data_IF_479700351513
#
_entry.id   IF_479700351513
#
_cell.length_a   1.000
_cell.length_b   1.000
_cell.length_c   1.000
_cell.angle_alpha   90.00
_cell.angle_beta   90.00
_cell.angle_gamma   90.00
#
_symmetry.space_group_name_H-M   'P 1'
#
loop_
_entity.id
_entity.type
_entity.pdbx_description
1 polymer ?
#
# COMPACT_ATOMS: atom_id res chain seq x y z
N UNK A 1 -20.93 2.67 -16.41
CA UNK A 1 -21.14 1.24 -16.57
C UNK A 1 -19.45 0.91 -16.61
N UNK A 2 -19.36 0.09 -15.85
CA UNK A 2 -17.98 -0.70 -14.92
C UNK A 2 -17.94 -2.24 -16.15
N UNK A 3 -16.98 -2.04 -17.43
CA UNK A 3 -17.21 -3.08 -18.11
C UNK A 3 -16.09 -4.38 -17.45
N UNK A 4 -16.97 -5.20 -16.84
CA UNK A 4 -16.10 -6.26 -16.56
C UNK A 4 -15.32 -7.22 -17.40
N UNK A 5 -14.03 -6.58 -16.99
CA UNK A 5 -12.93 -7.45 -17.84
C UNK A 5 -13.73 -9.06 -17.96
N UNK A 6 -13.73 -9.50 -18.29
CA UNK A 6 -13.77 -11.22 -18.31
C UNK A 6 -12.53 -11.57 -18.73
N UNK A 7 -11.88 -11.71 -17.29
CA UNK A 7 -10.18 -12.63 -17.27
C UNK A 7 -10.25 -13.63 -17.35
N UNK A 8 -10.13 -14.00 -18.65
CA UNK A 8 -9.81 -15.72 -18.54
C UNK A 8 -8.94 -16.49 -18.04
N UNK A 9 -9.34 -17.28 -17.34
CA UNK A 9 -8.53 -17.87 -16.87
C UNK A 9 -7.88 -19.06 -17.62
N UNK A 10 -6.86 -19.25 -17.27
CA UNK A 10 -6.19 -20.44 -17.76
C UNK A 10 -6.52 -21.66 -16.74
N UNK A 11 -6.73 -23.09 -17.43
CA UNK A 11 -7.60 -24.14 -17.02
C UNK A 11 -6.11 -24.82 -17.68
N UNK A 12 -6.17 -25.53 -16.43
CA UNK A 12 -4.31 -26.50 -16.57
C UNK A 12 -4.33 -27.87 -17.10
N UNK A 13 -6.10 -28.08 -15.90
CA UNK A 13 -6.52 -29.46 -15.86
C UNK A 13 -7.84 -29.50 -15.62
N UNK A 14 -9.07 -30.07 -16.23
CA UNK A 14 -10.65 -30.24 -15.38
C UNK A 14 -10.63 -30.91 -14.85
N UNK A 15 -10.40 -31.05 -13.50
CA UNK A 15 -10.62 -32.56 -12.52
C UNK A 15 -11.72 -32.02 -12.21
N UNK A 16 -13.05 -32.83 -12.35
CA UNK A 16 -14.03 -32.89 -11.64
C UNK A 16 -13.65 -34.13 -10.56
N UNK A 17 -14.37 -34.31 -9.73
CA UNK A 17 -14.58 -35.31 -8.27
C UNK A 17 -15.12 -36.73 -9.05
N UNK A 18 -16.43 -36.20 -9.92
CA UNK A 18 -17.09 -37.54 -9.96
C UNK A 18 -16.20 -38.65 -11.26
N UNK A 19 -15.47 -37.73 -12.26
CA UNK A 19 -14.71 -37.97 -13.20
C UNK A 19 -13.80 -38.66 -12.75
N UNK A 20 -13.13 -38.63 -11.37
CA UNK A 20 -11.63 -38.72 -10.73
C UNK A 20 -12.07 -39.85 -10.01
N UNK A 21 -13.28 -40.24 -9.74
CA UNK A 21 -13.51 -41.13 -8.78
C UNK A 21 -14.07 -42.14 -9.47
N UNK A 22 -14.88 -42.07 -10.44
CA UNK A 22 -15.19 -43.06 -11.45
C UNK A 22 -13.70 -43.69 -12.54
N UNK A 23 -12.78 -42.90 -12.30
CA UNK A 23 -11.36 -43.51 -13.54
C UNK A 23 -10.70 -44.03 -12.32
N UNK A 24 -10.62 -43.61 -10.95
CA UNK A 24 -10.22 -44.81 -9.78
C UNK A 24 -10.95 -45.63 -9.87
N UNK A 25 -12.13 -46.39 -9.96
CA UNK A 25 -12.98 -47.56 -9.73
C UNK A 25 -12.59 -48.12 -10.73
N UNK A 26 -12.84 -47.52 -12.16
CA UNK A 26 -12.04 -48.34 -13.84
C UNK A 26 -10.58 -48.48 -13.89
N UNK A 27 -9.96 -48.56 -13.06
CA UNK A 27 -8.65 -48.45 -12.68
C UNK A 27 -8.67 -49.69 -12.18
N UNK A 28 -9.05 -49.83 -11.18
CA UNK A 28 -9.20 -50.96 -9.78
C UNK A 28 -10.17 -51.79 -9.99
N UNK A 29 -10.97 -51.99 -10.88
CA UNK A 29 -11.63 -52.78 -11.64
C UNK A 29 -11.01 -53.43 -12.83
N UNK A 30 -9.57 -53.23 -13.36
CA UNK A 30 -8.88 -53.49 -14.49
C UNK A 30 -7.85 -54.04 -13.83
N UNK A 31 -7.78 -54.29 -12.65
CA UNK A 31 -6.75 -55.25 -11.90
C UNK A 31 -7.53 -56.78 -11.10
N UNK A 32 -7.12 -57.41 -11.65
CA UNK A 32 -7.56 -58.93 -11.11
C UNK A 32 -8.63 -59.12 -9.78
N UNK A 33 -7.27 -59.17 -8.87
CA UNK A 33 -7.89 -59.10 -7.60
C UNK A 33 -8.70 -57.79 -7.30
N UNK A 34 -9.79 -56.99 -8.08
CA UNK A 34 -10.95 -56.41 -8.08
C UNK A 34 -12.19 -56.53 -9.06
N UNK A 35 -12.01 -57.20 -9.82
CA UNK A 35 -12.50 -57.63 -10.92
C UNK A 35 -13.71 -57.57 -10.90
N UNK A 36 -14.49 -58.51 -9.94
CA UNK A 36 -15.58 -58.52 -9.52
C UNK A 36 -16.35 -57.83 -7.78
N UNK A 37 -15.65 -56.96 -7.68
CA UNK A 37 -15.52 -56.24 -6.60
C UNK A 37 -17.18 -55.13 -6.47
N UNK A 38 -17.56 -55.16 -5.52
CA UNK A 38 -18.44 -53.83 -5.81
C UNK A 38 -18.27 -52.74 -4.71
N UNK A 39 -17.66 -52.18 -5.77
CA UNK A 39 -16.69 -50.53 -5.22
C UNK A 39 -17.89 -49.52 -3.99
N UNK A 40 -19.43 -49.53 -4.45
CA UNK A 40 -20.46 -48.98 -4.08
C UNK A 40 -21.04 -49.36 -3.05
N UNK A 41 -21.41 -50.60 -2.81
CA UNK A 41 -21.91 -51.27 -1.35
C UNK A 41 -20.90 -51.57 -0.23
N UNK A 42 -19.27 -51.11 -0.41
CA UNK A 42 -18.50 -51.35 0.48
C UNK A 42 -17.88 -50.35 0.53
N UNK A 43 -17.09 -50.52 2.28
CA UNK A 43 -15.90 -49.19 2.54
C UNK A 43 -14.86 -49.10 1.85
N UNK A 44 -14.88 -49.27 0.50
CA UNK A 44 -13.84 -48.90 -0.45
C UNK A 44 -14.21 -47.89 -0.97
N UNK A 45 -15.57 -47.33 -1.07
CA UNK A 45 -16.56 -46.47 -1.41
C UNK A 45 -15.46 -45.36 -0.47
N UNK A 46 -15.61 -45.33 0.76
CA UNK A 46 -15.25 -44.40 1.52
C UNK A 46 -13.83 -43.63 0.84
N UNK A 47 -12.45 -44.56 0.91
CA UNK A 47 -11.29 -44.96 0.26
C UNK A 47 -10.95 -44.05 -0.88
N UNK A 48 -12.12 -44.05 -1.72
CA UNK A 48 -11.88 -43.80 -3.05
C UNK A 48 -12.59 -41.84 -3.42
N UNK A 49 -13.66 -42.23 -2.52
CA UNK A 49 -14.03 -40.61 -2.35
C UNK A 49 -12.85 -39.54 -1.71
N UNK A 50 -11.94 -40.25 -0.45
CA UNK A 50 -10.85 -39.61 0.00
C UNK A 50 -9.83 -39.13 -0.84
N UNK A 51 -9.44 -40.67 -1.98
CA UNK A 51 -8.60 -40.10 -2.29
C UNK A 51 -9.13 -39.03 -3.95
N UNK A 52 -10.26 -39.48 -4.44
CA UNK A 52 -10.74 -38.72 -5.68
C UNK A 52 -10.79 -37.16 -4.81
N UNK A 53 -11.27 -36.35 -3.43
CA UNK A 53 -11.27 -35.44 -3.10
C UNK A 53 -9.52 -34.65 -2.68
N UNK A 54 -8.73 -35.66 -2.71
CA UNK A 54 -7.62 -35.30 -2.16
C UNK A 54 -7.04 -34.99 -3.95
N UNK A 55 -7.10 -35.34 -4.65
CA UNK A 55 -6.45 -35.05 -6.02
C UNK A 55 -7.69 -33.89 -6.71
N UNK A 56 -8.65 -34.08 -6.60
CA UNK A 56 -9.50 -33.03 -6.93
C UNK A 56 -8.85 -31.73 -6.49
N UNK A 57 -9.00 -31.49 -5.11
CA UNK A 57 -7.69 -30.54 -3.87
C UNK A 57 -6.36 -30.35 -4.38
N UNK A 58 -5.70 -31.09 -5.11
CA UNK A 58 -4.49 -30.67 -5.51
C UNK A 58 -4.75 -30.18 -6.68
N UNK A 59 -5.35 -30.73 -7.81
CA UNK A 59 -5.87 -30.35 -9.10
C UNK A 59 -6.41 -28.89 -8.98
N UNK A 60 -7.07 -28.50 -8.10
CA UNK A 60 -7.11 -26.95 -7.56
C UNK A 60 -5.97 -25.78 -7.72
N UNK A 61 -5.05 -26.13 -6.42
CA UNK A 61 -4.36 -25.75 -5.80
C UNK A 61 -3.29 -25.68 -7.26
N UNK A 62 -2.97 -26.66 -8.19
CA UNK A 62 -1.87 -26.48 -9.52
C UNK A 62 -3.12 -25.42 -10.43
N UNK A 63 -4.32 -25.31 -10.61
CA UNK A 63 -4.70 -24.46 -11.45
C UNK A 63 -4.35 -23.43 -10.87
N UNK A 64 -5.08 -22.96 -9.08
CA UNK A 64 -4.92 -22.07 -8.96
C UNK A 64 -3.31 -21.37 -9.06
N UNK A 65 -1.92 -21.93 -9.28
CA UNK A 65 -0.66 -22.00 -8.89
C UNK A 65 -0.66 -21.30 -10.32
N UNK A 66 -1.11 -22.15 -11.39
CA UNK A 66 -0.86 -21.38 -12.89
C UNK A 66 -1.52 -20.60 -13.16
N UNK A 67 -2.23 -19.93 -12.41
CA UNK A 67 -2.90 -18.94 -13.05
C UNK A 67 -2.20 -17.65 -12.35
N UNK A 68 -1.58 -17.70 -10.77
CA UNK A 68 -0.81 -16.73 -10.51
C UNK A 68 0.50 -16.44 -11.31
N UNK A 69 0.75 -17.82 -11.62
CA UNK A 69 2.11 -17.19 -12.50
C UNK A 69 2.16 -16.30 -13.68
N UNK A 70 0.98 -15.62 -14.21
CA UNK A 70 0.62 -14.48 -15.55
C UNK A 70 0.36 -13.26 -14.81
N UNK A 71 0.99 -12.46 -15.20
CA UNK A 71 -0.63 -11.10 -14.92
C UNK A 71 -1.65 -10.85 -15.39
N UNK A 72 -1.79 -11.48 -16.49
CA UNK A 72 -3.10 -11.51 -17.19
C UNK A 72 -4.14 -12.41 -16.39
N UNK A 73 -3.78 -13.78 -15.70
CA UNK A 73 -4.29 -14.26 -14.81
C UNK A 73 -4.31 -14.31 -13.34
N UNK A 74 -3.69 -13.78 -12.62
CA UNK A 74 -3.28 -13.21 -11.67
C UNK A 74 -4.41 -12.94 -10.40
N UNK A 75 -4.82 -13.46 -9.85
CA UNK A 75 -5.56 -13.01 -8.95
C UNK A 75 -5.63 -12.44 -7.84
N UNK A 76 -4.17 -13.19 -6.87
CA UNK A 76 -4.06 -12.39 -5.77
C UNK A 76 -3.32 -11.12 -6.33
N UNK A 77 -3.56 -9.77 -5.21
CA UNK A 77 -2.70 -8.97 -5.15
C UNK A 77 -1.73 -8.72 -4.85
N UNK A 78 -0.54 -9.42 -4.55
CA UNK A 78 0.63 -9.77 -3.88
C UNK A 78 1.29 -10.50 -5.44
N UNK A 79 0.68 -11.38 -6.23
CA UNK A 79 1.03 -12.02 -7.52
C UNK A 79 1.24 -10.84 -8.41
N UNK A 80 -0.14 -10.07 -8.39
CA UNK A 80 -0.12 -9.01 -9.00
C UNK A 80 1.39 -8.29 -9.28
N UNK A 81 1.65 -7.47 -8.10
CA UNK A 81 2.79 -6.45 -7.44
C UNK A 81 3.99 -6.94 -7.70
N UNK A 82 4.49 -8.36 -7.58
CA UNK A 82 5.29 -8.92 -7.62
C UNK A 82 5.37 -8.91 -9.33
N UNK A 83 4.81 -9.45 -10.10
CA UNK A 83 5.17 -9.34 -11.54
C UNK A 83 5.48 -7.54 -12.18
N UNK A 84 4.36 -7.12 -11.72
CA UNK A 84 4.42 -5.76 -12.09
C UNK A 84 6.26 -5.01 -11.82
N UNK A 85 6.95 -5.36 -10.35
CA UNK A 85 7.95 -4.63 -9.77
C UNK A 85 9.04 -5.72 -11.01
N UNK A 86 8.96 -7.01 -11.39
CA UNK A 86 9.89 -7.33 -12.33
C UNK A 86 9.98 -6.86 -13.73
N UNK A 87 8.93 -6.22 -13.88
CA UNK A 87 8.18 -5.55 -15.44
C UNK A 87 9.26 -4.13 -14.95
N UNK A 88 9.80 -3.63 -13.75
CA UNK A 88 10.17 -2.23 -13.56
C UNK A 88 8.81 -1.24 -13.38
N UNK A 89 7.62 -1.68 -12.64
CA UNK A 89 6.22 -0.85 -12.83
C UNK A 89 6.53 -0.64 -11.08
N UNK A 90 6.38 0.71 -10.57
CA UNK A 90 5.83 1.09 -9.42
C UNK A 90 4.68 0.87 -9.40
N UNK A 91 4.10 0.25 -8.47
CA UNK A 91 2.51 0.37 -7.94
C UNK A 91 2.59 1.55 -7.12
N UNK A 92 0.84 2.07 -7.47
CA UNK A 92 0.36 3.22 -6.99
C UNK A 92 -0.31 2.54 -5.72
N UNK A 93 0.23 3.67 -4.24
CA UNK A 93 -0.42 3.72 -3.50
C UNK A 93 -2.63 3.98 -3.94
N UNK A 94 -3.06 3.76 -2.52
CA UNK A 94 -4.18 4.77 -2.10
C UNK A 94 -3.92 6.46 -2.60
N UNK A 95 -5.14 7.17 -3.12
CA UNK A 95 -4.83 8.48 -3.21
C UNK A 95 -5.60 9.41 -2.79
N UNK A 96 -5.34 10.38 -1.99
CA UNK A 96 -6.03 11.26 -1.28
C UNK A 96 -6.85 12.21 -1.92
N UNK A 97 -8.07 12.69 -1.81
CA UNK A 97 -8.79 13.86 -2.80
C UNK A 97 -8.39 15.03 -2.19
N UNK A 98 -7.88 16.46 -3.47
CA UNK A 98 -7.23 16.80 -3.08
C UNK A 98 -7.55 18.32 -3.32
N UNK A 99 -7.79 18.53 -2.56
CA UNK A 99 -8.47 20.21 -2.57
C UNK A 99 -7.14 21.77 -2.80
N UNK A 100 -7.38 23.02 -3.30
CA UNK A 100 -6.64 24.12 -2.98
C UNK A 100 -7.66 25.06 -2.60
N UNK A 101 -6.95 25.55 -1.31
CA UNK A 101 -7.93 26.72 -0.79
C UNK A 101 -6.91 27.91 -0.62
N UNK A 102 -7.55 28.93 -0.57
CA UNK A 102 -7.56 30.15 -0.30
C UNK A 102 -7.73 30.58 0.90
N UNK A 103 -6.76 31.09 1.93
CA UNK A 103 -7.22 31.00 3.04
C UNK A 103 -6.62 32.72 3.88
N UNK A 104 -7.41 33.34 4.47
CA UNK A 104 -7.20 35.08 5.25
C UNK A 104 -7.27 34.80 6.76
N UNK A 105 -6.54 35.12 7.27
CA UNK A 105 -6.34 35.08 8.51
C UNK A 105 -6.29 36.50 9.56
N UNK A 106 -7.02 37.02 10.08
CA UNK A 106 -6.40 38.47 10.54
C UNK A 106 -5.67 38.05 12.40
N UNK A 107 -4.43 38.74 12.13
CA UNK A 107 -3.50 38.30 13.08
C UNK A 107 -2.52 39.75 13.66
N UNK A 108 -2.17 39.66 14.39
CA UNK A 108 -1.41 40.80 15.38
C UNK A 108 -0.47 40.30 15.01
N UNK A 109 0.51 39.52 14.65
CA UNK A 109 1.70 38.66 14.75
C UNK A 109 2.30 39.38 13.22
N UNK A 110 2.94 39.63 13.23
CA UNK A 110 3.91 39.81 11.76
C UNK A 110 4.53 39.01 10.87
N UNK A 111 4.57 37.48 10.85
CA UNK A 111 4.39 36.41 10.33
C UNK A 111 3.49 35.26 11.05
N UNK A 112 3.01 34.60 10.09
CA UNK A 112 2.20 33.53 11.02
C UNK A 112 2.79 32.44 9.91
N UNK A 113 2.55 30.89 10.84
CA UNK A 113 2.83 29.66 9.93
C UNK A 113 1.72 28.50 10.24
N UNK A 114 1.35 28.43 9.17
CA UNK A 114 0.38 26.69 9.10
C UNK A 114 0.92 25.54 8.80
N UNK A 115 1.13 25.00 10.11
CA UNK A 115 1.36 23.92 10.88
C UNK A 115 1.25 22.58 9.44
N UNK A 116 1.79 21.85 9.40
CA UNK A 116 1.33 20.47 8.73
C UNK A 116 0.61 19.52 9.73
N UNK A 117 -0.43 19.64 9.06
CA UNK A 117 -1.84 18.25 10.07
C UNK A 117 -2.58 19.60 10.37
N UNK A 118 -2.57 20.60 9.69
CA UNK A 118 -3.03 21.80 10.09
C UNK A 118 -4.88 20.92 9.06
N UNK A 119 -6.09 21.48 10.46
CA UNK A 119 -7.46 20.65 9.55
C UNK A 119 -8.14 21.32 8.76
N UNK A 120 -8.94 21.04 7.96
CA UNK A 120 -10.12 21.82 7.46
C UNK A 120 -11.25 20.65 7.01
N UNK A 121 -12.13 21.28 7.73
CA UNK A 121 -13.49 20.30 8.05
C UNK A 121 -14.89 20.70 6.39
N UNK A 122 -15.37 19.47 6.21
CA UNK A 122 -16.12 20.14 4.94
C UNK A 122 -17.51 18.73 5.47
N UNK A 123 -18.74 18.98 4.73
CA UNK A 123 -19.64 17.82 5.14
C UNK A 123 -20.40 17.86 3.68
N UNK A 124 -19.84 16.44 3.40
CA UNK A 124 -20.78 15.90 1.73
C UNK A 124 -21.58 14.97 2.17
N UNK A 125 -23.15 15.06 1.73
CA UNK A 125 -24.00 13.83 2.12
C UNK A 125 -24.47 13.38 3.14
N UNK A 126 -23.98 14.47 4.31
CA UNK A 126 -23.78 13.93 5.67
C UNK A 126 -22.89 13.49 6.49
N UNK A 127 -21.97 12.99 6.17
CA UNK A 127 -20.47 12.58 6.35
C UNK A 127 -19.70 14.14 6.67
N UNK A 128 -18.51 14.23 7.76
CA UNK A 128 -17.41 14.79 7.54
C UNK A 128 -16.27 14.35 7.23
N UNK A 129 -15.91 15.01 6.02
CA UNK A 129 -14.47 14.47 6.04
C UNK A 129 -13.69 16.01 6.35
N UNK A 130 -12.35 15.63 6.44
CA UNK A 130 -10.79 16.36 7.44
C UNK A 130 -10.08 16.48 5.79
N UNK A 131 -9.83 17.27 5.71
CA UNK A 131 -8.64 17.57 4.85
C UNK A 131 -7.45 18.20 5.49
N UNK A 132 -6.40 17.55 5.33
CA UNK A 132 -5.44 18.40 6.23
C UNK A 132 -3.87 18.95 4.94
N UNK A 133 -3.20 20.26 5.42
CA UNK A 133 -1.87 20.31 4.82
C UNK A 133 -0.99 19.39 5.63
N UNK A 134 -0.27 19.24 4.33
CA UNK A 134 1.04 18.37 4.67
C UNK A 134 2.69 18.94 4.84
N UNK A 135 2.43 20.41 5.06
CA UNK A 135 3.51 20.94 4.94
C UNK A 135 3.02 22.08 5.65
N UNK A 136 4.30 22.76 6.61
CA UNK A 136 4.43 24.06 7.30
C UNK A 136 4.89 25.25 6.08
N UNK A 137 3.72 26.19 5.99
CA UNK A 137 3.74 27.24 5.43
C UNK A 137 3.91 28.43 6.25
N UNK A 138 4.91 29.34 6.21
CA UNK A 138 4.71 30.57 6.79
C UNK A 138 4.95 31.38 5.82
N UNK A 139 3.81 32.73 6.25
CA UNK A 139 3.56 33.67 5.55
C UNK A 139 3.81 35.26 6.20
N UNK A 140 4.27 36.14 5.73
CA UNK A 140 4.22 37.58 6.43
C UNK A 140 3.16 37.63 6.11
N UNK A 141 2.53 39.32 7.11
CA UNK A 141 1.52 39.73 7.56
C UNK A 141 1.40 41.08 6.71
N UNK A 142 0.67 41.18 5.63
CA UNK A 142 0.50 42.35 4.82
C UNK A 142 -1.14 43.12 5.42
N UNK A 143 -1.02 44.35 5.48
CA UNK A 143 -2.46 45.04 6.13
C UNK A 143 -2.48 44.77 8.01
N UNK A 144 -3.88 43.85 8.10
CA UNK A 144 -4.32 43.87 8.74
C UNK A 144 -4.51 41.95 9.03
N UNK A 145 -4.14 40.88 7.70
CA UNK A 145 -4.27 39.97 7.71
C UNK A 145 -3.14 39.29 7.30
N UNK A 146 -2.76 37.90 6.89
CA UNK A 146 -1.36 36.77 6.22
C UNK A 146 -2.79 36.11 5.66
N UNK A 147 -2.49 36.05 4.20
CA UNK A 147 -2.78 35.51 3.20
C UNK A 147 -1.97 34.17 2.67
N UNK A 148 -2.76 33.56 3.00
CA UNK A 148 -2.06 31.83 1.98
C UNK A 148 -3.12 31.68 1.03
N UNK A 149 -2.02 31.83 -0.13
CA UNK A 149 -3.16 31.75 -1.25
C UNK A 149 -2.13 30.16 -2.14
N UNK A 150 -3.22 29.58 -2.79
CA UNK A 150 -3.22 28.14 -3.27
C UNK A 150 -2.83 27.21 -2.17
N UNK A 151 -3.38 26.86 -1.19
CA UNK A 151 -2.93 26.02 -0.02
C UNK A 151 -3.42 24.62 -0.26
N UNK A 152 -2.73 23.50 -0.80
CA UNK A 152 -3.06 22.34 -1.05
C UNK A 152 -3.17 21.53 0.08
N UNK A 153 -4.57 20.95 0.45
CA UNK A 153 -5.39 20.37 1.49
C UNK A 153 -5.53 18.82 0.78
N UNK A 154 -5.28 17.74 1.73
CA UNK A 154 -5.22 16.35 1.32
C UNK A 154 -6.07 15.87 2.49
N UNK A 155 -7.35 14.76 1.87
CA UNK A 155 -8.39 14.23 2.35
C UNK A 155 -8.13 13.44 3.27
N UNK A 156 -8.26 12.84 4.42
CA UNK A 156 -7.80 12.28 5.53
C UNK A 156 -7.14 12.62 6.92
N UNK A 157 -6.61 11.71 7.02
CA UNK A 157 -5.71 12.17 8.48
C UNK A 157 -4.25 12.18 8.55
N UNK A 158 -3.66 13.53 9.15
CA UNK A 158 -2.27 13.59 8.99
C UNK A 158 -1.53 12.61 10.06
N UNK A 159 -0.38 11.66 9.50
CA UNK A 159 0.36 10.76 10.69
C UNK A 159 1.29 11.17 10.33
N UNK A 160 2.33 10.60 11.44
CA UNK A 160 3.50 11.18 11.78
C UNK A 160 4.00 9.91 12.63
N UNK A 161 5.17 9.43 12.06
CA UNK A 161 6.00 8.22 12.24
C UNK A 161 7.10 7.88 12.80
N UNK A 162 7.57 7.65 13.95
CA UNK A 162 9.06 7.87 13.93
C UNK A 162 9.78 6.42 14.81
N UNK A 163 10.93 6.07 13.60
CA UNK A 163 11.46 4.96 13.91
C UNK A 163 13.17 6.01 14.26
N UNK A 164 13.57 5.04 15.63
CA UNK A 164 15.34 5.21 15.77
C UNK A 164 15.75 4.19 15.03
N UNK A 165 17.11 3.93 14.26
CA UNK A 165 17.92 3.17 13.48
C UNK A 165 18.47 2.83 14.25
N UNK A 166 18.70 1.17 14.12
CA UNK A 166 19.17 0.36 15.07
C UNK A 166 20.25 -0.46 14.06
N UNK A 167 21.59 -0.16 14.16
CA UNK A 167 22.52 -0.93 12.89
C UNK A 167 22.90 -2.29 13.13
N UNK A 168 22.70 -2.86 14.33
CA UNK A 168 22.60 -3.64 14.69
C UNK A 168 21.58 -4.88 14.45
N UNK A 169 20.04 -4.05 14.39
CA UNK A 169 19.18 -5.43 13.76
C UNK A 169 18.77 -5.01 12.22
N UNK A 170 19.28 -5.86 11.84
CA UNK A 170 19.72 -6.12 9.90
C UNK A 170 18.07 -6.67 9.59
N UNK A 171 17.35 -6.78 10.14
CA UNK A 171 15.56 -7.03 9.91
C UNK A 171 14.87 -5.73 9.70
N UNK A 172 15.22 -4.73 10.93
CA UNK A 172 14.79 -3.25 11.13
C UNK A 172 14.09 -2.95 9.72
N UNK A 173 12.72 -2.48 9.85
CA UNK A 173 12.24 -1.99 8.49
C UNK A 173 11.18 -0.49 8.80
N UNK A 174 11.18 0.06 7.89
CA UNK A 174 10.52 1.36 8.10
C UNK A 174 9.28 1.31 7.36
N UNK A 175 8.03 0.78 7.56
CA UNK A 175 7.21 0.80 7.56
C UNK A 175 6.02 1.92 7.98
N UNK A 176 5.22 2.39 6.62
CA UNK A 176 4.01 2.87 6.80
C UNK A 176 3.20 2.12 7.26
N UNK A 177 2.34 2.32 8.87
CA UNK A 177 1.68 1.22 9.53
C UNK A 177 0.26 1.51 8.71
N UNK A 178 -0.28 1.84 8.36
CA UNK A 178 -1.27 1.72 7.54
C UNK A 178 -1.67 1.60 5.63
N UNK A 179 -2.52 0.98 5.45
CA UNK A 179 -2.58 0.52 4.04
C UNK A 179 -3.36 1.41 3.14
N UNK A 180 -4.05 2.88 3.47
CA UNK A 180 -4.80 3.23 2.86
C UNK A 180 -3.89 4.65 3.06
N UNK A 181 -2.42 4.47 3.63
CA UNK A 181 -1.72 5.51 3.23
C UNK A 181 -1.12 6.13 1.70
N UNK A 182 -1.36 7.52 1.82
CA UNK A 182 -1.31 7.92 0.45
C UNK A 182 0.33 8.30 0.12
N UNK A 183 1.28 7.75 -1.08
CA UNK A 183 2.49 7.78 -0.75
C UNK A 183 3.18 9.07 -1.28
N UNK A 184 2.03 9.79 -2.09
CA UNK A 184 2.57 11.16 -2.86
C UNK A 184 2.54 12.15 -2.04
N UNK A 185 1.77 12.06 -0.53
CA UNK A 185 1.75 12.91 0.64
C UNK A 185 3.17 12.82 1.60
N UNK A 186 3.73 11.62 1.47
CA UNK A 186 4.90 11.33 1.87
C UNK A 186 6.09 12.20 1.89
N UNK A 187 6.15 12.64 2.94
CA UNK A 187 7.42 13.21 3.18
C UNK A 187 8.21 12.40 4.14
N UNK A 188 9.84 12.47 3.89
CA UNK A 188 10.73 11.62 4.62
C UNK A 188 11.45 12.59 5.41
N UNK A 189 11.61 12.84 6.53
CA UNK A 189 12.98 13.01 6.88
C UNK A 189 14.04 12.56 8.45
N UNK A 190 14.92 12.70 7.98
CA UNK A 190 16.08 12.32 8.81
C UNK A 190 16.59 12.96 9.88
N UNK A 191 16.55 12.72 11.04
CA UNK A 191 16.69 13.78 12.12
C UNK A 191 18.50 12.83 12.70
N UNK A 192 19.54 14.18 13.15
CA UNK A 192 20.65 13.28 13.66
C UNK A 192 20.48 12.53 14.64
N UNK A 193 20.31 12.50 15.66
CA UNK A 193 19.84 12.02 17.13
C UNK A 193 18.50 12.75 17.71
N UNK A 194 18.73 12.15 19.23
CA UNK A 194 17.49 12.74 19.70
C UNK A 194 18.37 13.42 20.79
N UNK A 195 19.70 14.14 20.69
CA UNK A 195 20.22 15.34 21.33
C UNK A 195 20.72 16.54 20.30
N UNK A 196 21.00 15.92 18.94
CA UNK A 196 20.77 16.42 17.93
C UNK A 196 19.69 16.66 16.81
N UNK A 197 18.71 17.73 17.06
CA UNK A 197 17.79 17.78 15.79
C UNK A 197 17.75 18.44 14.44
N UNK A 198 19.23 18.32 14.27
CA UNK A 198 19.36 19.06 13.19
C UNK A 198 18.35 17.68 11.88
N UNK A 199 17.91 18.21 11.04
CA UNK A 199 17.42 17.51 10.47
C UNK A 199 17.46 17.54 8.18
N UNK A 200 17.49 16.60 7.82
CA UNK A 200 17.75 16.44 6.31
C UNK A 200 16.12 15.88 5.94
N UNK A 201 15.70 16.43 5.07
CA UNK A 201 14.72 15.84 3.98
C UNK A 201 15.58 15.31 2.98
N UNK A 202 14.29 13.95 3.17
CA UNK A 202 15.41 12.94 1.98
C UNK A 202 14.09 13.43 1.11
N UNK A 203 14.59 12.95 -0.65
CA UNK A 203 13.58 12.96 -1.37
C UNK A 203 13.29 11.78 -2.21
N UNK A 204 12.15 11.11 -3.18
CA UNK A 204 12.45 10.33 -3.42
C UNK A 204 12.81 9.93 -4.32
N UNK A 205 14.01 8.59 -5.00
CA UNK A 205 14.74 8.64 -5.73
C UNK A 205 13.47 8.15 -7.06
N UNK A 206 14.11 8.73 -8.36
CA UNK A 206 13.27 8.50 -9.35
C UNK A 206 14.32 7.81 -10.13
N UNK A 207 15.75 7.96 -10.44
CA UNK A 207 16.77 7.90 -11.29
C UNK A 207 17.66 7.11 -11.06
N UNK A 208 18.02 5.60 -10.58
CA UNK A 208 19.30 5.35 -9.71
C UNK A 208 20.62 5.54 -10.66
N UNK A 209 20.57 6.07 -11.98
CA UNK A 209 21.66 6.05 -12.64
C UNK A 209 22.24 7.63 -12.30
N UNK A 210 21.53 8.52 -11.70
CA UNK A 210 22.11 9.79 -11.10
C UNK A 210 22.36 10.02 -9.50
N UNK A 211 22.42 8.76 -8.62
CA UNK A 211 22.42 9.19 -7.61
C UNK A 211 23.90 8.78 -7.49
N UNK A 212 24.18 9.35 -6.22
CA UNK A 212 25.81 9.50 -5.25
C UNK A 212 25.66 9.33 -4.07
N UNK A 213 27.20 8.62 -3.42
CA UNK A 213 26.85 8.24 -2.19
C UNK A 213 26.52 9.47 -1.28
N UNK A 214 26.68 10.73 -1.62
CA UNK A 214 25.94 11.96 -1.37
C UNK A 214 24.51 12.30 -1.10
N UNK A 215 23.91 11.58 -1.90
CA UNK A 215 22.44 11.91 -2.77
C UNK A 215 21.56 11.51 -1.64
N UNK A 216 20.63 12.22 -0.78
CA UNK A 216 20.16 12.50 0.17
C UNK A 216 18.27 11.38 -0.44
N UNK A 217 18.58 10.53 -0.74
CA UNK A 217 16.66 9.71 -1.62
C UNK A 217 16.77 8.60 -0.38
N UNK A 218 15.33 8.31 -0.97
CA UNK A 218 15.03 7.26 0.21
C UNK A 218 14.48 6.64 -1.24
N UNK A 219 14.00 5.44 -1.12
CA UNK A 219 13.64 4.13 -2.24
C UNK A 219 11.64 3.98 -1.36
N UNK A 220 11.00 3.47 -2.34
CA UNK A 220 9.49 3.02 -1.93
C UNK A 220 9.15 2.21 -2.53
N UNK A 221 9.04 0.73 -1.65
CA UNK A 221 8.41 -0.58 -2.28
C UNK A 221 7.09 -0.75 -1.40
N UNK A 222 5.93 -1.51 -2.22
CA UNK A 222 5.03 -2.17 -1.76
C UNK A 222 5.45 -3.29 -1.16
N UNK A 223 4.50 -3.41 0.24
CA UNK A 223 4.70 -5.26 1.02
C UNK A 223 4.14 -5.35 1.15
N UNK A 224 3.61 -6.54 2.04
CA UNK A 224 2.54 -7.15 2.44
C UNK A 224 1.43 -6.94 2.79
N UNK A 225 0.16 -6.56 2.29
CA UNK A 225 -0.95 -6.46 2.66
C UNK A 225 -1.46 -4.89 2.34
N UNK A 226 -0.41 -4.30 1.16
CA UNK A 226 -0.76 -2.89 0.14
C UNK A 226 -0.12 -2.06 1.45
N UNK A 227 0.85 -2.28 2.30
CA UNK A 227 1.59 -1.18 2.70
C UNK A 227 2.86 -0.98 2.20
N UNK A 228 3.32 0.48 2.79
CA UNK A 228 4.56 0.70 1.94
C UNK A 228 6.08 0.67 2.45
N UNK A 229 7.53 0.27 2.27
CA UNK A 229 8.26 0.53 3.01
C UNK A 229 8.86 1.88 2.53
N UNK A 230 9.72 2.18 3.16
CA UNK A 230 11.19 3.26 3.27
C UNK A 230 12.30 2.49 3.49
N UNK A 231 13.43 2.87 2.61
CA UNK A 231 14.63 2.20 2.86
C UNK A 231 15.65 2.98 1.80
N UNK A 232 16.80 2.86 2.37
CA UNK A 232 17.65 3.98 2.86
C UNK A 232 18.89 3.43 1.76
N UNK A 233 19.47 3.92 0.67
CA UNK A 233 21.00 3.57 0.33
C UNK A 233 21.72 2.87 1.05
N UNK A 234 22.77 2.10 0.81
CA UNK A 234 24.22 1.77 1.61
C UNK A 234 25.58 2.77 1.91
N UNK A 235 25.01 3.80 1.60
CA UNK A 235 26.07 4.91 1.51
C UNK A 235 27.39 4.80 -0.26
N UNK A 236 26.46 3.55 -0.90
CA UNK A 236 27.57 3.62 -2.20
C UNK A 236 26.63 4.63 -3.50
N UNK A 237 25.17 3.88 -3.44
CA UNK A 237 24.60 4.38 -3.95
C UNK A 237 24.02 5.65 -3.83
N UNK A 238 23.44 6.02 -2.64
CA UNK A 238 22.88 6.93 -1.62
C UNK A 238 23.32 7.03 -0.35
N UNK A 239 22.91 7.95 0.05
CA UNK A 239 23.60 8.29 1.61
C UNK A 239 22.51 7.46 2.48
N UNK A 240 23.12 6.75 2.94
CA UNK A 240 23.17 5.73 4.63
C UNK A 240 22.60 6.15 5.72
N UNK A 241 21.43 5.87 6.23
CA UNK A 241 21.52 6.33 7.43
C UNK A 241 22.20 5.57 8.69
N UNK A 242 22.38 6.74 9.68
CA UNK A 242 23.66 6.09 11.06
C UNK A 242 22.89 5.64 11.91
N UNK A 243 23.22 4.83 12.96
CA UNK A 243 22.91 4.04 14.14
C UNK A 243 23.18 5.57 14.99
N UNK A 244 21.49 5.37 15.49
CA UNK A 244 20.77 6.69 16.19
C UNK A 244 20.29 7.62 15.37
N UNK A 245 20.05 7.90 14.33
CA UNK A 245 19.54 8.34 13.40
C UNK A 245 17.69 8.49 13.14
N UNK A 246 16.93 9.28 14.03
CA UNK A 246 15.46 8.98 13.55
C UNK A 246 14.80 9.42 12.16
N UNK A 247 14.11 8.63 12.00
CA UNK A 247 13.83 8.67 10.61
C UNK A 247 12.42 8.80 10.93
N UNK A 248 11.52 10.28 10.73
CA UNK A 248 10.21 10.86 10.57
C UNK A 248 9.81 10.40 9.43
N UNK A 249 8.72 9.60 9.22
CA UNK A 249 7.76 9.61 8.31
C UNK A 249 6.34 10.44 8.20
N UNK A 250 6.10 11.23 7.61
CA UNK A 250 4.80 12.37 7.76
C UNK A 250 4.16 12.02 6.38
N UNK A 251 2.40 11.35 6.48
CA UNK A 251 1.82 10.83 5.41
C UNK A 251 0.69 11.51 5.84
N UNK A 252 -0.64 10.84 4.77
CA UNK A 252 -1.66 10.70 4.96
C UNK A 252 -2.29 9.89 4.75
N UNK A 253 -3.55 9.36 5.30
CA UNK A 253 -4.19 8.26 5.47
C UNK A 253 -5.39 8.49 4.80
N UNK A 254 -5.85 8.60 3.65
CA UNK A 254 -7.10 8.77 3.14
C UNK A 254 -8.20 7.80 3.34
N UNK A 255 -9.45 8.33 3.22
CA UNK A 255 -10.89 7.24 2.52
C UNK A 255 -10.76 7.36 1.09
N UNK A 256 -9.73 7.56 0.41
CA UNK A 256 -9.84 7.92 -1.39
C UNK A 256 -10.78 8.45 -1.73
N UNK A 257 -11.87 8.27 -2.62
CA UNK A 257 -12.69 8.89 -3.24
C UNK A 257 -13.80 9.64 -2.46
N UNK A 258 -14.06 9.03 -1.39
CA UNK A 258 -15.39 9.22 -0.67
C UNK A 258 -15.87 10.64 -1.00
N UNK A 259 -14.90 11.64 -0.30
CA UNK A 259 -15.28 12.94 -0.51
C UNK A 259 -14.52 14.22 -1.17
N UNK A 260 -14.66 13.39 -2.81
CA UNK A 260 -14.77 13.80 -3.93
C UNK A 260 -16.10 14.78 -4.31
N UNK A 261 -16.16 16.20 -4.54
CA UNK A 261 -17.11 17.17 -4.74
C UNK A 261 -16.92 18.36 -3.80
N UNK A 262 -16.43 17.74 -2.56
CA UNK A 262 -16.16 19.13 -1.76
C UNK A 262 -15.67 20.40 -2.20
N UNK A 263 -16.75 21.42 -2.06
CA UNK A 263 -16.45 22.45 -2.45
C UNK A 263 -15.98 23.79 -1.56
N UNK A 264 -16.35 23.41 -0.38
CA UNK A 264 -16.91 24.49 1.38
C UNK A 264 -16.31 23.42 2.44
N UNK A 265 -15.05 24.48 3.18
CA UNK A 265 -14.72 24.45 3.90
C UNK A 265 -14.47 25.00 4.93
N UNK A 266 -14.67 24.61 5.70
CA UNK A 266 -14.44 25.31 7.34
C UNK A 266 -12.99 24.84 8.22
N UNK A 267 -12.35 25.77 9.14
CA UNK A 267 -11.45 25.67 9.83
C UNK A 267 -12.23 25.30 11.31
N UNK A 268 -11.99 23.75 12.18
CA UNK A 268 -12.16 23.77 13.18
C UNK A 268 -11.10 24.18 14.23
N UNK A 269 -9.82 24.76 14.27
CA UNK A 269 -8.67 25.09 15.15
C UNK A 269 -8.62 26.53 14.28
N UNK A 270 -8.04 27.50 15.43
CA UNK A 270 -7.09 29.13 15.30
C UNK A 270 -5.89 28.19 14.47
N UNK A 271 -6.05 29.13 13.66
CA UNK A 271 -4.03 29.31 12.98
C UNK A 271 -3.33 29.92 13.64
N UNK A 272 -2.39 29.80 14.79
CA UNK A 272 -1.55 30.31 15.22
C UNK A 272 -0.29 30.20 15.13
#
# INVERSE_FOLDING_TARGET
MATTVNKKRLRVTELDFDEIKENLKLFLKAQEEFKDYDFDGSGMNILLDTLAYNTHYLGYNANMLANEMFLDSASLRSSIVSHAKQLGYEVQSARAAKAILSISVKTSAATLTMSAGTKFSTTLDGDTYNFVTTTDITKPKFGNSVNFDSVEVFEGTFIETRYTVDTSDLEQRFILRDNRADTSTLTVKVINSITDSTTTTYTKATDITQLSASSTVYFLQEVETGRYEVYFGDGVVSQAVSDGNIIQLQYVVTNKTESNGASSFSSPTSID
#
